data_IF_066073934401
#
_entry.id   IF_066073934401
#
_cell.length_a   1.000
_cell.length_b   1.000
_cell.length_c   1.000
_cell.angle_alpha   90.00
_cell.angle_beta   90.00
_cell.angle_gamma   90.00
#
_symmetry.space_group_name_H-M   'P 1'
#
loop_
_entity.id
_entity.type
_entity.pdbx_description
1 polymer ?
#
# COMPACT_ATOMS: atom_id res chain seq x y z
N UNK A 1 -2.54 -9.19 14.92
CA UNK A 1 -2.68 -10.23 14.26
C UNK A 1 -1.38 -10.68 13.90
N UNK A 2 -0.73 -11.68 13.55
CA UNK A 2 0.30 -12.17 12.54
C UNK A 2 -0.52 -12.40 11.24
N UNK A 3 0.16 -11.33 9.97
CA UNK A 3 -0.02 -11.80 8.71
C UNK A 3 0.75 -13.27 8.48
N UNK A 4 0.26 -14.11 8.13
CA UNK A 4 0.83 -15.49 7.58
C UNK A 4 1.51 -15.16 6.34
N UNK A 5 3.03 -16.21 5.99
CA UNK A 5 3.71 -16.05 4.85
C UNK A 5 2.94 -16.34 3.89
N UNK A 6 1.85 -17.28 3.73
CA UNK A 6 1.13 -17.93 2.99
C UNK A 6 0.19 -16.68 2.12
N UNK A 7 -0.15 -15.79 2.87
CA UNK A 7 -1.08 -15.15 2.52
C UNK A 7 -0.66 -13.70 2.21
N UNK A 8 0.58 -13.61 2.65
CA UNK A 8 1.99 -12.31 1.80
C UNK A 8 1.88 -12.80 0.61
N UNK A 9 2.22 -14.33 0.44
CA UNK A 9 2.62 -14.78 -1.02
C UNK A 9 1.47 -14.49 -2.01
N UNK A 10 0.14 -15.15 -1.64
CA UNK A 10 -0.77 -14.42 -2.04
C UNK A 10 -1.30 -12.96 -3.01
N UNK A 11 -1.26 -12.16 -2.05
CA UNK A 11 -1.11 -10.63 -1.90
C UNK A 11 0.00 -9.76 -3.30
N UNK A 12 1.37 -10.71 -2.82
CA UNK A 12 2.16 -10.81 -4.34
C UNK A 12 1.47 -11.29 -5.55
N UNK A 13 1.09 -12.33 -5.64
CA UNK A 13 0.41 -12.93 -6.83
C UNK A 13 -0.40 -11.98 -7.66
N UNK A 14 -1.32 -11.57 -6.79
CA UNK A 14 -2.73 -10.95 -6.57
C UNK A 14 -2.32 -9.35 -7.24
N UNK A 15 -1.00 -8.85 -6.25
CA UNK A 15 -0.26 -7.58 -7.13
C UNK A 15 0.23 -7.68 -8.87
N UNK A 16 1.04 -8.74 -8.45
CA UNK A 16 1.27 -9.05 -10.11
C UNK A 16 0.33 -9.01 -11.22
N UNK A 17 -0.58 -10.10 -10.74
CA UNK A 17 -2.16 -10.35 -11.84
C UNK A 17 -2.38 -8.72 -12.37
N UNK A 18 -3.10 -7.76 -11.03
CA UNK A 18 -3.14 -5.81 -10.91
C UNK A 18 -2.18 -5.02 -12.15
N UNK A 19 -0.83 -5.49 -11.78
CA UNK A 19 0.11 -5.32 -12.51
C UNK A 19 -0.40 -5.31 -13.99
N UNK A 20 -0.61 -6.77 -14.45
CA UNK A 20 -0.44 -7.23 -15.73
C UNK A 20 -1.61 -6.59 -16.42
N UNK A 21 -3.08 -6.94 -15.92
CA UNK A 21 -4.08 -5.83 -16.23
C UNK A 21 -4.39 -4.35 -16.14
N UNK A 22 -3.17 -3.56 -15.86
CA UNK A 22 -3.07 -1.89 -15.70
C UNK A 22 -3.93 -1.23 -14.71
N UNK A 23 -4.26 -2.54 -13.54
CA UNK A 23 -5.19 -1.84 -12.78
C UNK A 23 -4.47 -1.01 -11.76
N UNK A 24 -3.19 -1.20 -11.59
CA UNK A 24 -1.96 -0.71 -10.55
C UNK A 24 -1.14 -0.02 -11.36
N UNK A 25 -0.14 0.86 -11.16
CA UNK A 25 1.16 1.53 -12.46
C UNK A 25 1.99 0.73 -11.70
N UNK A 26 2.90 0.56 -12.37
CA UNK A 26 3.75 0.05 -12.11
C UNK A 26 4.96 0.48 -10.79
N UNK A 27 4.94 1.61 -10.60
CA UNK A 27 5.36 2.80 -9.56
C UNK A 27 4.55 2.24 -8.04
N UNK A 28 3.46 2.14 -8.07
CA UNK A 28 2.18 1.53 -7.20
C UNK A 28 2.87 -0.16 -6.51
N UNK A 29 2.86 -0.63 -7.67
CA UNK A 29 3.24 -2.15 -7.65
C UNK A 29 4.38 -2.42 -6.49
N UNK A 30 5.25 -2.00 -7.18
CA UNK A 30 6.87 -1.65 -6.59
C UNK A 30 6.92 -1.51 -5.10
N UNK A 31 5.59 -0.24 -4.84
CA UNK A 31 5.87 0.49 -3.34
C UNK A 31 5.06 -0.17 -2.56
N UNK A 32 4.07 -0.81 -3.04
CA UNK A 32 3.34 -2.08 -2.06
C UNK A 32 3.90 -3.73 -2.04
N UNK A 33 4.59 -3.90 -3.15
CA UNK A 33 5.95 -5.04 -3.07
C UNK A 33 6.49 -4.61 -1.71
N UNK A 34 7.42 -3.37 -1.69
CA UNK A 34 7.91 -3.11 -0.44
C UNK A 34 7.16 -3.22 0.56
N UNK A 35 5.90 -3.31 0.99
CA UNK A 35 5.53 -2.78 2.21
C UNK A 35 5.35 -4.32 2.66
N UNK A 36 4.57 -4.88 1.57
CA UNK A 36 4.48 -6.77 1.83
C UNK A 36 5.78 -7.22 2.05
N UNK A 37 7.20 -7.31 1.75
CA UNK A 37 8.38 -7.76 2.13
C UNK A 37 8.77 -7.20 3.26
N UNK A 38 9.11 -5.71 3.23
CA UNK A 38 9.98 -4.99 4.87
C UNK A 38 8.92 -5.04 5.88
N UNK A 39 10.05 -5.60 7.18
CA UNK A 39 9.64 -5.63 8.68
C UNK A 39 9.05 -5.24 8.87
N UNK A 40 9.87 -3.38 8.72
CA UNK A 40 9.41 -2.22 9.00
C UNK A 40 8.26 -1.84 8.83
N UNK A 41 7.63 -2.59 7.76
CA UNK A 41 5.81 -2.17 7.27
C UNK A 41 5.12 -3.30 8.11
N UNK A 42 5.70 -4.06 9.38
CA UNK A 42 4.82 -5.68 9.72
C UNK A 42 3.52 -4.96 10.23
N UNK A 43 3.04 -3.67 10.63
CA UNK A 43 2.57 -2.98 11.31
C UNK A 43 0.84 -2.99 10.35
N UNK A 44 1.08 -2.45 9.10
CA UNK A 44 0.22 -2.00 7.80
C UNK A 44 0.19 -3.78 6.98
N UNK A 45 0.49 -4.68 7.39
CA UNK A 45 0.58 -5.57 6.19
C UNK A 45 -1.02 -6.21 6.50
N UNK A 46 -1.53 -6.23 7.62
CA UNK A 46 -3.28 -6.74 8.09
C UNK A 46 -4.29 -6.17 7.29
N UNK A 47 -4.29 -4.42 6.73
CA UNK A 47 -5.02 -3.59 6.05
C UNK A 47 -4.53 -3.56 4.76
N UNK A 48 -3.23 -3.94 4.59
CA UNK A 48 -2.48 -3.62 3.05
C UNK A 48 -3.03 -5.12 2.57
N UNK A 49 -2.93 -6.15 3.25
CA UNK A 49 -3.85 -7.94 2.57
C UNK A 49 -4.71 -7.08 2.39
N UNK A 50 -5.79 -6.51 3.66
CA UNK A 50 -7.34 -6.78 3.59
C UNK A 50 -7.43 -5.69 1.97
N UNK A 51 -7.10 -4.71 1.72
CA UNK A 51 -7.52 -3.97 0.40
C UNK A 51 -7.23 -4.49 -1.14
N UNK A 52 -5.84 -5.76 -0.86
CA UNK A 52 -5.75 -6.14 -2.01
C UNK A 52 -6.59 -8.09 -2.13
N UNK A 53 -6.76 -8.41 -0.88
CA UNK A 53 -7.95 -9.36 -1.17
C UNK A 53 -9.28 -8.95 -1.24
N UNK A 54 -9.41 -7.64 -1.06
CA UNK A 54 -10.45 -7.11 -1.74
C UNK A 54 -10.72 -6.01 -3.18
N UNK A 55 -9.83 -6.36 -3.53
CA UNK A 55 -9.27 -5.80 -5.22
C UNK A 55 -9.44 -4.43 -5.43
N UNK A 56 -9.08 -3.69 -3.98
CA UNK A 56 -9.01 -2.11 -4.40
C UNK A 56 -7.74 -1.75 -4.91
N UNK A 57 -7.98 -1.94 -5.83
CA UNK A 57 -6.67 -1.32 -6.85
C UNK A 57 -6.41 -0.25 -7.15
N UNK A 58 -7.65 0.83 -7.70
CA UNK A 58 -8.03 2.29 -7.22
C UNK A 58 -7.41 2.99 -6.23
N UNK A 59 -7.81 2.18 -5.35
CA UNK A 59 -7.20 3.59 -3.67
C UNK A 59 -6.07 2.95 -3.78
N UNK A 60 -5.36 1.54 -3.82
CA UNK A 60 -4.15 0.91 -3.03
C UNK A 60 -3.07 1.89 -4.69
N UNK A 61 -3.75 2.17 -6.16
CA UNK A 61 -2.31 2.48 -6.87
C UNK A 61 -2.81 4.16 -6.57
N UNK A 62 -3.52 4.75 -5.99
CA UNK A 62 -3.86 6.06 -5.55
C UNK A 62 -3.22 6.16 -4.12
N UNK A 63 -2.98 5.35 -3.29
CA UNK A 63 -1.90 5.52 -1.59
C UNK A 63 -0.90 5.30 -2.22
N UNK A 64 -0.29 4.71 -2.85
CA UNK A 64 1.28 3.96 -3.90
C UNK A 64 2.01 4.68 -4.61
N UNK A 65 1.18 5.41 -5.35
CA UNK A 65 1.46 5.88 -6.80
C UNK A 65 2.65 6.98 -6.84
N UNK A 66 2.74 7.56 -5.64
CA UNK A 66 3.57 9.10 -5.60
C UNK A 66 3.93 8.53 -4.14
N UNK A 67 5.65 8.51 -4.09
CA UNK A 67 6.17 9.05 -2.59
C UNK A 67 5.39 9.96 -2.34
N UNK A 68 5.72 10.63 -1.29
CA UNK A 68 5.34 12.29 -1.10
C UNK A 68 6.60 12.14 0.03
N UNK A 69 7.66 12.40 0.08
CA UNK A 69 8.70 12.76 0.92
C UNK A 69 8.34 13.37 2.36
N UNK A 70 8.32 12.98 3.51
CA UNK A 70 7.70 13.43 5.10
C UNK A 70 8.43 14.43 4.90
N UNK A 71 7.95 15.59 5.06
CA UNK A 71 8.46 17.09 5.55
C UNK A 71 8.26 18.46 4.60
N UNK A 72 7.15 18.77 4.67
CA UNK A 72 6.39 20.07 4.22
C UNK A 72 4.93 20.35 4.76
N UNK A 73 5.36 21.35 5.89
CA UNK A 73 4.46 21.82 6.56
C UNK A 73 3.02 22.40 5.85
N UNK A 74 1.85 21.94 6.28
CA UNK A 74 0.52 23.01 5.53
C UNK A 74 0.02 22.41 4.38
N UNK A 75 -1.15 21.29 5.18
CA UNK A 75 -2.70 21.15 4.37
C UNK A 75 -2.01 20.03 3.17
N UNK A 76 -3.39 19.13 3.22
CA UNK A 76 -4.26 18.56 2.39
C UNK A 76 -4.34 17.07 2.41
N UNK A 77 -5.73 16.46 2.53
CA UNK A 77 -6.00 15.57 1.93
C UNK A 77 -6.80 14.14 2.19
N UNK A 78 -7.67 13.62 2.00
CA UNK A 78 -8.72 12.38 2.96
C UNK A 78 -7.58 11.35 3.68
N UNK A 79 -7.48 11.57 4.41
CA UNK A 79 -7.34 10.37 5.67
C UNK A 79 -6.98 8.72 4.60
N UNK A 80 -5.84 8.48 4.41
CA UNK A 80 -5.90 6.75 4.00
C UNK A 80 -5.42 6.27 5.24
N UNK A 81 -5.73 4.68 5.40
CA UNK A 81 -5.15 4.47 6.41
C UNK A 81 -4.20 3.68 6.33
N UNK A 82 -3.64 3.36 5.43
CA UNK A 82 -2.33 3.13 4.67
C UNK A 82 -2.07 3.53 3.65
N UNK A 83 -0.81 3.64 3.34
CA UNK A 83 -0.10 4.44 1.86
C UNK A 83 1.35 5.26 2.66
N UNK A 84 2.32 5.17 1.64
CA UNK A 84 3.18 6.72 1.03
C UNK A 84 2.93 7.91 0.99
N UNK A 85 1.49 7.76 1.05
CA UNK A 85 0.81 9.30 0.78
C UNK A 85 -0.21 9.87 1.97
N UNK A 86 -0.02 8.57 3.43
CA UNK A 86 -0.83 8.72 4.21
C UNK A 86 -0.56 10.06 5.14
N UNK A 87 -0.86 11.34 5.02
CA UNK A 87 -0.06 12.39 6.30
C UNK A 87 -0.80 12.18 7.60
N UNK A 88 0.11 12.24 8.66
CA UNK A 88 0.15 12.19 9.75
C UNK A 88 -0.10 13.79 10.72
N UNK A 89 -0.56 13.81 11.10
CA UNK A 89 -1.29 15.13 12.15
C UNK A 89 -0.32 14.72 13.20
N UNK A 90 0.13 16.24 13.31
CA UNK A 90 1.11 16.94 14.40
C UNK A 90 0.09 17.43 15.10
N UNK A 91 -0.09 17.16 16.68
CA UNK A 91 -0.45 17.62 18.23
C UNK A 91 0.29 19.04 18.11
#
# INVERSE_FOLDING_TARGET
MVVEHDVIRDSLARLEQAGKEKKVSSSAAGNIRRWLTDPEFEEYLPQLVELIQGDRWQELNDAFWQVIPFGTGGRRGRMFPVGTNAINDRT
#
